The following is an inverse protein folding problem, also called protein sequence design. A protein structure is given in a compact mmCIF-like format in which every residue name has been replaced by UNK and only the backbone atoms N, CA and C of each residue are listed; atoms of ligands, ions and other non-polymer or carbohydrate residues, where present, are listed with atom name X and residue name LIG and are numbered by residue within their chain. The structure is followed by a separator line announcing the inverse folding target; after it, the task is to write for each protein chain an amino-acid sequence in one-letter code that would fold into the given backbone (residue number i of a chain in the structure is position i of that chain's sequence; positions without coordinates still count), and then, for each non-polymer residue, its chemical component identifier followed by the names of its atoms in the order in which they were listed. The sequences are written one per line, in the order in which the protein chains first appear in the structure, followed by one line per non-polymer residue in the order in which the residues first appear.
data_IF_257068444042
#
_entry.id   IF_257068444042
#
_cell.length_a   1.000
_cell.length_b   1.000
_cell.length_c   1.000
_cell.angle_alpha   90.00
_cell.angle_beta   90.00
_cell.angle_gamma   90.00
#
_symmetry.space_group_name_H-M   'P 1'
#
loop_
_entity.id
_entity.type
_entity.pdbx_description
1 polymer ?
#
# COMPACT_ATOMS: atom_id res chain seq x y z
N UNK A 1 -0.69 -1.89 16.14
CA UNK A 1 -2.12 -2.55 15.76
C UNK A 1 -2.52 -4.04 16.95
N UNK A 2 -1.70 -4.50 18.12
CA UNK A 2 -2.13 -5.26 19.35
C UNK A 2 -3.18 -4.59 20.14
N UNK A 3 -2.65 -3.43 20.61
CA UNK A 3 -3.57 -2.35 21.42
C UNK A 3 -4.86 -2.00 20.95
N UNK A 4 -4.87 -1.68 19.67
CA UNK A 4 -6.42 -1.29 18.85
C UNK A 4 -6.99 -2.67 18.56
N UNK A 5 -6.62 -3.76 18.78
CA UNK A 5 -7.64 -4.59 18.95
C UNK A 5 -7.98 -5.46 20.02
N UNK A 6 -7.44 -5.05 20.98
CA UNK A 6 -7.19 -5.28 22.20
C UNK A 6 -8.64 -4.60 22.74
N UNK A 7 -8.33 -3.35 22.73
CA UNK A 7 -9.20 -2.09 22.90
C UNK A 7 -10.98 -2.50 22.40
N UNK A 8 -10.63 -2.76 20.71
CA UNK A 8 -11.86 -3.74 20.02
C UNK A 8 -12.22 -4.61 20.25
N UNK A 9 -11.53 -5.62 21.10
CA UNK A 9 -12.30 -6.80 22.01
C UNK A 9 -12.71 -6.54 23.16
N UNK A 10 -12.42 -6.27 23.94
CA UNK A 10 -12.49 -5.79 24.99
C UNK A 10 -13.76 -4.55 25.72
N UNK A 11 -14.15 -3.38 24.18
CA UNK A 11 -14.45 -2.52 24.73
C UNK A 11 -13.76 -1.08 25.55
N UNK A 12 -13.06 -2.00 25.87
CA UNK A 12 -12.26 -0.95 26.82
C UNK A 12 -11.32 0.57 26.09
N UNK A 13 -12.52 1.43 25.91
CA UNK A 13 -11.22 2.36 24.91
C UNK A 13 -10.61 3.38 25.71
N UNK A 14 -9.38 3.57 25.04
CA UNK A 14 -8.57 5.37 25.11
C UNK A 14 -9.59 6.41 24.63
N UNK A 15 -9.24 7.30 25.27
CA UNK A 15 -10.22 8.88 24.54
C UNK A 15 -9.36 9.34 23.67
N UNK A 16 -8.32 9.08 24.07
CA UNK A 16 -7.54 9.09 21.92
C UNK A 16 -6.76 8.54 21.60
N UNK A 17 -6.86 8.44 19.93
CA UNK A 17 -6.17 7.25 19.38
C UNK A 17 -5.25 8.25 18.37
N UNK A 18 -3.67 7.90 17.93
CA UNK A 18 -3.65 8.51 16.63
C UNK A 18 -2.91 7.10 15.41
N UNK A 19 -3.83 7.12 14.50
CA UNK A 19 -3.42 6.47 13.74
C UNK A 19 -3.08 7.09 12.36
N UNK A 20 -1.50 6.82 11.99
CA UNK A 20 -0.78 7.72 11.20
C UNK A 20 0.24 6.52 10.65
N UNK A 21 0.48 6.69 9.10
CA UNK A 21 1.47 6.50 7.99
C UNK A 21 0.98 5.94 6.97
N UNK A 22 1.63 5.22 5.84
CA UNK A 22 1.32 4.98 4.24
C UNK A 22 0.66 4.31 4.07
N UNK A 23 0.16 3.59 5.24
CA UNK A 23 -1.19 2.08 4.87
C UNK A 23 -2.69 2.59 4.96
N UNK A 24 -3.04 3.30 3.89
CA UNK A 24 -4.73 3.77 4.08
C UNK A 24 -5.78 2.90 4.06
N UNK A 25 -5.30 1.21 3.80
CA UNK A 25 -6.14 0.55 3.91
C UNK A 25 -6.58 -0.11 5.44
N UNK A 26 -5.75 -0.15 6.18
CA UNK A 26 -5.42 -0.05 7.28
C UNK A 26 -6.24 0.94 8.48
N UNK A 27 -5.74 1.95 8.08
CA UNK A 27 -6.06 3.36 8.42
C UNK A 27 -7.77 3.71 8.77
N UNK A 28 -8.11 3.21 7.37
CA UNK A 28 -9.68 2.97 7.17
C UNK A 28 -10.42 2.24 7.65
N UNK A 29 -10.11 0.94 7.91
CA UNK A 29 -10.04 -0.04 8.49
C UNK A 29 -10.49 0.17 9.87
N UNK A 30 -9.02 0.52 10.86
CA UNK A 30 -9.18 0.40 11.83
C UNK A 30 -10.51 1.83 12.22
N UNK A 31 -10.24 3.05 11.71
CA UNK A 31 -11.49 4.18 11.48
C UNK A 31 -12.91 3.18 11.58
N UNK A 32 -13.63 2.82 10.93
CA UNK A 32 -14.78 2.27 10.51
C UNK A 32 -15.04 0.62 11.84
N UNK A 33 -13.96 0.27 12.31
CA UNK A 33 -14.09 -0.77 12.95
C UNK A 33 -14.36 0.30 14.28
N UNK A 34 -13.55 1.35 15.14
CA UNK A 34 -13.81 2.31 16.23
C UNK A 34 -15.38 3.10 15.66
N UNK A 35 -15.43 3.51 15.06
CA UNK A 35 -16.99 4.02 14.65
C UNK A 35 -17.73 2.54 15.32
N UNK A 36 -17.79 1.70 14.61
CA UNK A 36 -19.09 0.83 15.05
C UNK A 36 -19.00 0.37 16.37
N UNK A 37 -17.58 0.49 17.31
CA UNK A 37 -17.68 -0.26 18.13
C UNK A 37 -17.42 0.67 19.64
N UNK A 38 -17.98 1.96 18.69
CA UNK A 38 -17.80 3.02 20.00
C UNK A 38 -19.31 3.76 19.70
N UNK A 39 -19.65 3.56 18.73
CA UNK A 39 -21.15 4.18 18.58
C UNK A 39 -22.48 3.21 18.23
N UNK A 40 -23.53 3.80 18.59
CA UNK A 40 -24.69 2.84 18.13
C UNK A 40 -24.92 2.96 16.73
N UNK A 41 -25.32 2.05 15.68
CA UNK A 41 -25.58 2.05 14.35
C UNK A 41 -26.44 3.13 13.84
N UNK A 42 -25.99 4.20 13.30
CA UNK A 42 -26.80 5.65 12.54
C UNK A 42 -26.69 6.60 13.27
N UNK A 43 -26.13 6.74 14.44
CA UNK A 43 -25.47 7.71 15.38
C UNK A 43 -25.16 8.72 15.10
N UNK A 44 -25.61 10.23 14.60
CA UNK A 44 -25.13 10.96 14.05
C UNK A 44 -25.10 11.89 15.16
N UNK A 45 -25.57 12.13 15.64
CA UNK A 45 -25.47 13.14 16.78
C UNK A 45 -24.42 13.12 17.28
N UNK A 46 -23.77 12.11 17.91
CA UNK A 46 -22.62 11.88 19.01
C UNK A 46 -21.31 11.76 18.13
N UNK A 47 -21.36 11.41 16.61
CA UNK A 47 -20.61 11.34 15.74
C UNK A 47 -20.18 12.87 14.82
N UNK A 48 -18.89 13.65 14.97
CA UNK A 48 -18.28 14.70 14.12
C UNK A 48 -17.27 14.13 13.17
N UNK A 49 -16.85 14.47 12.28
CA UNK A 49 -15.84 13.80 11.44
C UNK A 49 -15.41 15.45 10.64
N UNK A 50 -14.01 15.57 11.15
CA UNK A 50 -13.63 16.81 10.19
C UNK A 50 -12.53 16.12 9.26
N UNK A 51 -12.27 16.83 8.02
CA UNK A 51 -10.73 16.33 6.89
C UNK A 51 -10.25 18.04 6.35
N UNK A 52 -8.77 17.73 6.77
CA UNK A 52 -8.12 18.86 6.10
C UNK A 52 -7.65 20.19 7.04
N UNK A 53 -7.43 20.76 6.49
CA UNK A 53 -6.15 21.49 6.76
C UNK A 53 -7.11 22.79 7.59
N UNK A 54 -8.11 22.94 6.86
CA UNK A 54 -8.84 24.18 7.41
C UNK A 54 -9.94 23.79 8.34
N UNK A 55 -9.61 23.09 9.13
CA UNK A 55 -10.15 22.79 10.43
C UNK A 55 -10.05 23.60 11.40
N UNK A 56 -11.49 23.91 11.95
CA UNK A 56 -11.15 25.50 13.28
C UNK A 56 -11.31 24.67 14.61
N UNK A 57 -10.12 24.50 15.31
CA UNK A 57 -9.62 23.67 16.35
C UNK A 57 -10.94 24.60 17.60
N UNK A 58 -11.24 26.24 17.72
CA UNK A 58 -12.08 26.61 18.34
C UNK A 58 -13.90 25.37 18.14
N UNK A 59 -14.38 25.57 17.07
CA UNK A 59 -15.76 24.79 17.08
C UNK A 59 -15.60 23.74 17.12
N UNK A 60 -14.08 22.79 17.20
CA UNK A 60 -13.74 21.56 17.72
C UNK A 60 -13.94 21.89 19.05
N UNK A 61 -13.31 22.51 19.98
CA UNK A 61 -13.27 22.24 21.74
C UNK A 61 -14.60 22.91 21.92
N UNK A 62 -15.14 23.52 21.41
CA UNK A 62 -17.00 24.06 21.62
C UNK A 62 -17.45 22.79 21.44
N UNK A 63 -17.43 21.93 20.24
CA UNK A 63 -17.99 20.47 20.52
C UNK A 63 -17.75 19.59 21.31
N UNK A 64 -16.36 19.55 21.53
CA UNK A 64 -16.43 18.31 22.27
C UNK A 64 -16.10 18.90 23.87
N UNK A 65 -16.75 20.17 24.41
CA UNK A 65 -17.52 19.98 25.40
C UNK A 65 -18.85 19.91 25.51
N UNK A 66 -19.71 19.81 24.79
CA UNK A 66 -20.74 19.52 24.91
C UNK A 66 -21.23 17.72 25.47
N UNK A 67 -21.76 17.96 26.14
CA UNK A 67 -22.86 16.27 26.54
C UNK A 67 -22.81 15.45 25.26
N UNK A 68 -22.80 14.14 25.68
CA UNK A 68 -23.39 13.41 24.59
C UNK A 68 -24.85 13.34 24.70
N UNK A 69 -25.40 13.07 23.47
CA UNK A 69 -26.91 13.42 23.38
C UNK A 69 -27.15 11.71 23.16
N UNK A 70 -28.50 11.38 24.50
CA UNK A 70 -28.61 10.01 24.76
C UNK A 70 -27.59 9.21 24.68
N UNK A 71 -26.28 9.42 24.77
CA UNK A 71 -25.32 8.09 24.49
C UNK A 71 -24.24 8.37 25.51
N UNK A 72 -23.32 6.99 25.97
CA UNK A 72 -22.32 6.93 26.88
C UNK A 72 -20.81 8.08 26.37
N UNK A 73 -21.00 8.27 25.08
CA UNK A 73 -19.86 9.12 24.12
C UNK A 73 -19.93 9.98 23.21
N UNK A 74 -18.96 10.65 23.12
CA UNK A 74 -19.02 11.60 21.62
C UNK A 74 -18.05 11.26 21.37
N UNK A 75 -17.83 10.70 20.01
CA UNK A 75 -16.37 10.70 19.26
C UNK A 75 -15.99 11.43 17.87
N UNK A 76 -15.05 12.14 17.82
CA UNK A 76 -14.67 13.15 16.64
C UNK A 76 -13.44 12.73 16.04
N UNK A 77 -13.55 12.44 14.76
CA UNK A 77 -12.61 11.71 14.06
C UNK A 77 -12.05 13.03 13.56
N UNK A 78 -10.73 12.73 13.14
CA UNK A 78 -9.57 14.10 12.29
C UNK A 78 -8.78 13.33 11.29
N UNK A 79 -9.25 13.49 10.02
CA UNK A 79 -8.45 12.91 8.96
C UNK A 79 -7.47 14.32 8.26
N UNK A 80 -6.27 13.75 8.22
CA UNK A 80 -5.34 14.73 7.52
C UNK A 80 -5.38 16.31 7.59
N UNK A 81 -5.71 16.47 9.14
CA UNK A 81 -5.81 17.90 9.28
C UNK A 81 -4.59 18.71 9.75
N UNK A 82 -3.38 17.43 9.79
CA UNK A 82 -2.32 18.42 9.96
C UNK A 82 -1.77 18.96 10.99
N UNK A 83 -2.86 19.01 12.23
CA UNK A 83 -2.35 19.28 13.53
C UNK A 83 -1.20 18.58 14.30
N UNK A 84 -0.80 17.59 13.69
CA UNK A 84 0.73 16.74 14.15
C UNK A 84 2.04 17.58 13.56
N UNK A 85 1.71 18.42 12.34
CA UNK A 85 2.96 19.36 12.07
C UNK A 85 2.97 20.80 12.59
N UNK A 86 1.74 21.76 12.66
CA UNK A 86 2.31 22.79 13.04
C UNK A 86 0.75 23.60 13.73
N UNK A 87 -0.46 23.19 13.43
CA UNK A 87 -1.52 24.05 14.25
C UNK A 87 -1.86 23.23 15.29
N UNK A 88 -1.65 22.34 15.99
CA UNK A 88 -2.07 21.58 16.96
C UNK A 88 -1.74 21.80 18.78
N UNK A 89 -1.19 23.12 18.70
CA UNK A 89 -1.28 23.31 20.11
C UNK A 89 -1.79 23.78 20.85
N UNK A 90 -2.98 24.73 20.57
CA UNK A 90 -4.45 24.60 21.47
C UNK A 90 -5.27 23.71 21.26
N UNK A 91 -4.94 22.42 21.13
CA UNK A 91 -5.82 21.57 20.91
C UNK A 91 -4.77 20.27 22.13
N UNK A 92 -3.47 20.33 22.10
CA UNK A 92 -3.14 20.16 22.91
C UNK A 92 -2.57 20.34 24.19
N UNK A 93 -3.24 21.31 24.57
CA UNK A 93 -3.29 22.33 25.59
C UNK A 93 -5.13 21.56 26.26
N UNK A 94 -5.71 21.65 25.66
CA UNK A 94 -7.06 21.49 25.96
C UNK A 94 -7.47 19.64 25.82
N UNK A 95 -6.46 18.78 25.19
CA UNK A 95 -6.42 17.33 25.91
C UNK A 95 -6.20 17.27 26.84
N UNK A 96 -5.80 18.08 28.00
CA UNK A 96 -5.81 17.77 29.50
C UNK A 96 -6.84 17.71 30.17
N UNK A 97 -7.76 18.92 29.87
CA UNK A 97 -9.24 19.45 30.69
C UNK A 97 -10.03 18.53 29.97
N UNK A 98 -9.98 17.68 28.93
CA UNK A 98 -11.11 17.03 28.11
C UNK A 98 -12.24 15.98 28.76
N UNK A 99 -13.32 16.73 28.74
CA UNK A 99 -14.56 15.68 28.87
C UNK A 99 -14.28 14.40 29.07
N UNK A 100 -14.24 13.33 30.16
CA UNK A 100 -14.24 12.08 30.11
C UNK A 100 -15.24 11.29 29.11
N UNK A 101 -16.08 11.75 29.07
CA UNK A 101 -17.63 11.11 27.92
C UNK A 101 -16.68 11.75 25.97
N UNK A 102 -15.93 12.53 26.06
CA UNK A 102 -15.14 12.93 24.65
C UNK A 102 -13.97 11.99 24.39
N UNK A 103 -14.29 11.36 23.28
CA UNK A 103 -12.98 10.36 22.55
C UNK A 103 -12.39 11.07 21.21
N UNK A 104 -11.48 11.12 20.76
CA UNK A 104 -10.87 11.79 19.43
C UNK A 104 -9.69 10.38 18.91
N UNK A 105 -10.48 10.35 17.86
CA UNK A 105 -9.79 9.70 16.39
C UNK A 105 -8.77 10.35 15.69
N UNK A 106 -7.24 10.55 15.43
CA UNK A 106 -6.99 11.36 15.04
C UNK A 106 -5.82 10.05 13.04
N UNK A 107 -6.36 10.55 12.15
CA UNK A 107 -5.89 9.97 11.24
C UNK A 107 -5.35 10.83 10.58
N UNK A 108 -4.00 10.46 10.10
CA UNK A 108 -2.82 11.24 9.57
C UNK A 108 -1.78 10.44 8.70
N UNK A 109 -1.24 11.31 8.01
CA UNK A 109 -0.19 10.48 6.55
C UNK A 109 1.33 10.37 7.14
N UNK A 110 1.18 11.72 7.72
CA UNK A 110 2.56 12.11 8.41
C UNK A 110 1.99 12.73 9.82
N UNK A 111 3.69 12.89 11.18
CA UNK A 111 3.12 13.57 11.94
C UNK A 111 4.37 13.59 12.41
N UNK A 112 4.58 15.28 13.10
CA UNK A 112 6.59 15.54 13.98
C UNK A 112 5.75 14.60 15.22
N UNK A 113 6.79 13.54 15.45
CA UNK A 113 6.94 12.76 16.68
C UNK A 113 7.20 14.15 17.76
N UNK A 114 7.86 15.44 17.52
CA UNK A 114 8.42 16.32 18.62
C UNK A 114 7.47 17.33 18.94
N UNK A 115 6.11 17.74 18.56
CA UNK A 115 5.34 18.17 18.37
C UNK A 115 4.81 17.70 19.73
N UNK A 116 3.76 19.37 20.35
CA UNK A 116 2.81 19.13 21.38
C UNK A 116 2.10 18.30 21.47
N UNK A 117 1.14 18.17 20.72
CA UNK A 117 0.04 16.90 20.49
C UNK A 117 0.40 16.03 20.47
N UNK A 118 1.52 15.31 19.74
CA UNK A 118 1.94 14.08 19.85
C UNK A 118 2.49 13.51 21.21
N UNK A 119 2.73 14.48 21.73
CA UNK A 119 3.25 14.02 23.12
C UNK A 119 1.70 13.68 24.36
N UNK A 120 1.22 14.81 23.96
CA UNK A 120 -0.24 15.12 24.76
C UNK A 120 -1.09 13.54 24.44
N UNK A 121 -1.07 12.86 23.32
CA UNK A 121 -1.80 11.89 22.41
C UNK A 121 -1.15 10.76 23.08
N UNK A 122 0.32 10.90 23.56
CA UNK A 122 1.19 9.66 23.60
C UNK A 122 1.04 9.28 25.25
N UNK A 123 0.50 10.36 26.08
CA UNK A 123 0.43 10.52 27.33
C UNK A 123 -0.56 9.37 28.07
N UNK A 124 -1.90 9.68 27.33
CA UNK A 124 -3.36 9.84 27.30
C UNK A 124 -4.09 9.13 26.41
N UNK A 125 -3.20 8.19 25.17
CA UNK A 125 -4.01 7.72 24.48
C UNK A 125 -3.18 6.55 23.83
N UNK A 126 -3.29 5.97 23.14
CA UNK A 126 -2.96 4.99 21.53
C UNK A 126 -1.87 5.80 20.63
N UNK A 127 -1.04 5.35 20.45
CA UNK A 127 -0.04 5.79 19.00
C UNK A 127 0.35 4.61 18.47
N UNK A 128 -0.51 4.64 17.09
CA UNK A 128 0.11 3.77 16.29
C UNK A 128 -0.03 3.99 14.82
N UNK A 129 1.79 3.33 14.45
CA UNK A 129 2.33 3.45 12.75
C UNK A 129 1.66 2.43 12.01
N UNK A 130 0.86 2.60 11.02
CA UNK A 130 0.30 1.88 10.24
C UNK A 130 1.43 2.09 8.73
N UNK A 131 2.16 1.92 9.05
CA UNK A 131 3.38 1.50 7.43
C UNK A 131 2.96 0.27 6.54
N UNK A 132 3.55 0.66 5.51
CA UNK A 132 3.79 -0.49 4.12
C UNK A 132 3.69 -2.18 5.15
N UNK A 133 2.81 -3.10 5.17
CA UNK A 133 3.36 -4.41 5.65
C UNK A 133 4.44 -5.02 4.79
N UNK A 134 5.31 -5.97 5.61
CA UNK A 134 6.26 -6.98 4.91
C UNK A 134 5.08 -8.18 4.45
N UNK A 135 6.07 -9.12 3.36
CA UNK A 135 5.71 -10.46 2.83
C UNK A 135 5.09 -11.39 3.96
N UNK A 136 5.44 -11.47 5.04
CA UNK A 136 5.06 -12.61 5.95
C UNK A 136 3.70 -12.40 6.60
N UNK A 137 3.94 -10.84 7.07
CA UNK A 137 2.40 -9.49 7.40
C UNK A 137 1.37 -9.73 6.36
N UNK A 138 1.56 -9.55 5.02
CA UNK A 138 0.49 -9.96 3.95
C UNK A 138 0.54 -11.07 4.10
N UNK A 139 1.21 -12.20 3.74
CA UNK A 139 0.78 -13.71 3.61
C UNK A 139 -0.02 -14.19 4.78
N UNK A 140 0.59 -13.96 5.98
CA UNK A 140 -0.47 -14.10 7.29
C UNK A 140 -2.13 -13.31 7.05
N UNK A 141 -2.09 -12.38 6.95
CA UNK A 141 -3.08 -11.59 6.70
C UNK A 141 -4.40 -12.33 5.99
N UNK A 142 -3.81 -12.52 4.48
CA UNK A 142 -4.55 -13.45 3.55
C UNK A 142 -4.87 -14.85 3.67
N UNK A 143 -4.13 -15.29 4.50
CA UNK A 143 -4.68 -17.06 5.23
C UNK A 143 -5.79 -16.11 6.42
N UNK A 144 -5.52 -15.72 6.70
CA UNK A 144 -6.59 -15.34 7.97
C UNK A 144 -7.46 -14.94 6.90
N UNK A 145 -7.96 -13.84 6.42
CA UNK A 145 -9.08 -14.04 5.35
C UNK A 145 -9.53 -15.29 4.86
N UNK A 146 -8.70 -15.83 4.11
CA UNK A 146 -9.23 -16.98 3.51
C UNK A 146 -9.78 -18.04 4.72
N UNK A 147 -9.25 -18.46 6.23
CA UNK A 147 -9.71 -18.99 6.86
C UNK A 147 -10.95 -18.64 7.51
N UNK A 148 -11.54 -16.99 7.81
CA UNK A 148 -12.15 -16.75 8.58
C UNK A 148 -13.99 -16.99 7.12
N UNK A 149 -13.20 -17.01 6.10
CA UNK A 149 -14.53 -17.31 4.83
C UNK A 149 -14.35 -19.05 4.75
N UNK A 150 -13.73 -19.48 5.88
CA UNK A 150 -14.50 -21.19 5.80
C UNK A 150 -14.00 -21.75 4.88
N UNK A 151 -12.72 -20.96 4.15
CA UNK A 151 -11.71 -21.92 2.98
C UNK A 151 -10.64 -22.11 3.96
N UNK A 152 -9.78 -23.23 3.04
CA UNK A 152 -8.08 -23.42 3.64
C UNK A 152 -7.33 -22.59 2.02
N UNK A 153 -5.88 -21.87 2.55
CA UNK A 153 -5.07 -21.66 0.70
C UNK A 153 -3.82 -22.57 1.74
N UNK A 154 -2.93 -22.88 0.97
CA UNK A 154 -1.41 -23.51 1.06
C UNK A 154 -0.64 -22.29 1.59
N UNK A 155 0.33 -21.78 2.14
CA UNK A 155 1.19 -20.66 2.63
C UNK A 155 1.87 -20.17 0.91
N UNK A 156 2.33 -21.43 -0.01
CA UNK A 156 3.41 -21.11 -1.24
C UNK A 156 1.83 -20.53 -1.91
N UNK A 157 0.81 -20.65 -2.11
CA UNK A 157 -0.09 -19.98 -3.19
C UNK A 157 -0.96 -18.99 -2.71
N UNK A 158 -0.91 -18.68 -1.06
CA UNK A 158 -1.00 -17.45 -0.90
C UNK A 158 0.03 -16.24 -1.49
N UNK A 159 1.87 -16.73 -1.32
CA UNK A 159 2.93 -16.00 -1.59
C UNK A 159 2.33 -15.77 -3.11
N UNK A 160 2.00 -17.11 -4.29
CA UNK A 160 1.74 -16.67 -5.49
C UNK A 160 0.72 -15.34 -5.82
N UNK A 161 -0.30 -15.92 -5.14
CA UNK A 161 -1.67 -14.91 -4.77
C UNK A 161 -0.90 -12.98 -5.06
N UNK A 162 -0.16 -13.08 -3.43
CA UNK A 162 0.57 -12.12 -3.36
C UNK A 162 1.32 -11.70 -4.59
N UNK A 163 2.00 -12.02 -5.20
CA UNK A 163 3.04 -11.90 -6.29
C UNK A 163 1.93 -11.48 -7.33
N UNK A 164 0.82 -12.25 -7.78
CA UNK A 164 0.39 -11.95 -9.07
C UNK A 164 -0.80 -10.55 -8.42
N UNK A 165 -1.28 -10.33 -7.50
CA UNK A 165 -2.13 -9.04 -7.49
C UNK A 165 -1.39 -7.83 -6.88
N UNK A 166 -0.28 -8.08 -6.62
CA UNK A 166 0.47 -7.21 -5.58
C UNK A 166 -0.05 -7.01 -3.93
N UNK A 167 0.65 -5.66 -3.92
CA UNK A 167 0.85 -5.44 -1.76
C UNK A 167 0.12 -4.45 -1.75
N UNK A 168 -0.62 -3.98 -2.65
CA UNK A 168 -2.03 -3.13 -2.18
C UNK A 168 -3.24 -4.16 -1.61
N UNK A 169 -3.29 -3.54 -0.05
CA UNK A 169 -4.15 -4.05 0.63
C UNK A 169 -5.67 -3.98 0.16
N UNK A 170 -5.83 -2.68 -0.62
CA UNK A 170 -7.28 -2.47 -0.78
C UNK A 170 -7.53 -3.75 -2.57
N UNK A 171 -6.70 -3.46 -3.22
CA UNK A 171 -6.36 -4.81 -4.31
C UNK A 171 -6.06 -6.18 -3.67
N UNK A 172 -5.93 -6.51 -3.19
CA UNK A 172 -6.02 -7.67 -2.25
C UNK A 172 -7.35 -7.99 -2.36
N UNK A 173 -7.75 -7.35 -0.59
CA UNK A 173 -9.03 -7.56 -0.83
C UNK A 173 -10.38 -7.93 -1.48
N UNK A 174 -10.37 -7.18 -2.90
CA UNK A 174 -11.10 -6.91 -3.83
C UNK A 174 -10.82 -8.41 -4.91
N UNK A 175 -9.26 -8.74 -4.92
CA UNK A 175 -9.05 -10.21 -5.62
C UNK A 175 -9.35 -11.44 -5.06
N UNK A 176 -9.15 -11.31 -3.48
CA UNK A 176 -9.22 -12.02 -2.31
C UNK A 176 -11.05 -12.50 -2.42
N UNK A 177 -11.85 -11.64 -2.67
CA UNK A 177 -12.95 -11.43 -1.88
C UNK A 177 -13.65 -12.09 -3.41
N UNK A 178 -13.00 -11.53 -4.91
CA UNK A 178 -13.71 -12.62 -6.16
C UNK A 178 -13.27 -14.04 -6.35
N UNK A 179 -11.79 -14.28 -5.40
CA UNK A 179 -11.24 -15.61 -5.60
C UNK A 179 -12.67 -16.56 -4.33
N UNK A 180 -12.67 -15.88 -3.19
CA UNK A 180 -13.15 -16.97 -2.25
C UNK A 180 -14.53 -16.89 -3.17
N UNK A 181 -15.49 -16.29 -3.71
CA UNK A 181 -17.13 -16.16 -4.53
C UNK A 181 -16.76 -17.25 -5.71
N UNK A 182 -15.77 -17.19 -6.20
CA UNK A 182 -15.25 -18.46 -7.40
C UNK A 182 -15.50 -19.59 -6.84
N UNK A 183 -14.71 -19.81 -5.39
CA UNK A 183 -14.22 -21.28 -5.11
C UNK A 183 -15.00 -21.70 -4.02
N UNK A 184 -16.76 -20.83 -4.13
CA UNK A 184 -17.99 -21.11 -3.48
C UNK A 184 -17.81 -22.74 -2.59
N UNK A 185 -18.07 -23.57 -4.08
CA UNK A 185 -18.14 -24.83 -3.94
C UNK A 185 -16.88 -25.62 -3.43
N UNK A 186 -15.75 -25.13 -2.89
CA UNK A 186 -14.48 -25.61 -2.83
C UNK A 186 -13.98 -25.65 -1.49
N UNK A 187 -13.70 -26.70 -0.66
CA UNK A 187 -12.98 -26.20 0.62
C UNK A 187 -11.61 -25.72 0.71
N UNK A 188 -10.20 -25.96 -0.39
CA UNK A 188 -9.11 -25.39 -0.90
C UNK A 188 -8.83 -24.56 -2.30
N UNK A 189 -8.41 -23.68 -2.03
CA UNK A 189 -8.31 -22.67 -3.23
C UNK A 189 -6.61 -22.72 -3.38
N UNK A 190 -6.61 -23.10 -4.67
CA UNK A 190 -5.22 -23.49 -5.10
C UNK A 190 -4.94 -22.72 -6.27
N UNK A 191 -3.63 -23.12 -7.22
CA UNK A 191 -2.65 -22.09 -8.07
C UNK A 191 -3.58 -22.06 -9.39
N UNK A 192 -4.55 -23.19 -9.68
CA UNK A 192 -5.34 -22.87 -10.48
C UNK A 192 -6.69 -21.93 -10.61
N UNK A 193 -7.20 -21.77 -9.50
CA UNK A 193 -8.69 -21.37 -9.47
C UNK A 193 -7.77 -19.29 -9.30
N UNK A 194 -6.57 -19.58 -8.52
CA UNK A 194 -5.78 -17.96 -8.71
C UNK A 194 -5.68 -17.31 -10.02
N UNK A 195 -5.08 -18.52 -10.81
CA UNK A 195 -5.20 -18.12 -12.43
C UNK A 195 -5.74 -18.43 -12.99
N UNK A 196 -7.24 -18.58 -12.90
CA UNK A 196 -8.53 -18.82 -13.51
C UNK A 196 -9.20 -17.31 -13.21
N UNK A 197 -9.28 -16.78 -12.36
CA UNK A 197 -10.19 -15.49 -11.60
C UNK A 197 -9.35 -13.96 -11.63
N UNK A 198 -7.90 -14.55 -10.74
CA UNK A 198 -6.90 -13.00 -10.39
C UNK A 198 -6.08 -12.40 -11.54
N UNK A 199 -6.87 -11.18 -11.66
CA UNK A 199 -5.70 -10.17 -12.50
C UNK A 199 -4.26 -10.32 -12.56
N UNK A 200 -3.43 -10.70 -13.25
CA UNK A 200 -2.35 -10.09 -13.27
C UNK A 200 -2.16 -8.32 -13.20
N UNK A 201 -1.72 -7.66 -11.97
CA UNK A 201 -1.14 -6.60 -12.42
C UNK A 201 -0.52 -6.24 -13.25
N UNK A 202 -0.10 -5.12 -13.77
CA UNK A 202 0.43 -5.01 -15.19
C UNK A 202 2.28 -4.31 -14.43
N UNK A 203 2.26 -3.90 -12.83
CA UNK A 203 3.53 -3.64 -12.41
C UNK A 203 4.22 -5.85 -12.63
N UNK A 204 3.19 -6.50 -12.63
CA UNK A 204 4.01 -7.43 -12.17
C UNK A 204 3.85 -8.47 -13.87
N UNK A 205 3.43 -8.44 -14.30
CA UNK A 205 3.84 -8.62 -15.95
C UNK A 205 5.08 -7.90 -16.31
N UNK A 206 5.07 -6.34 -16.16
CA UNK A 206 6.30 -5.44 -16.68
C UNK A 206 7.54 -6.43 -15.54
N UNK A 207 7.62 -6.39 -14.47
CA UNK A 207 8.89 -7.07 -13.79
C UNK A 207 9.08 -8.09 -13.87
N UNK A 208 8.24 -9.55 -14.72
CA UNK A 208 8.23 -10.53 -15.29
C UNK A 208 8.78 -10.45 -16.90
N UNK A 209 8.49 -9.78 -17.69
CA UNK A 209 9.15 -9.08 -18.92
C UNK A 209 10.68 -8.72 -18.54
N UNK A 210 10.96 -8.08 -17.81
CA UNK A 210 12.41 -7.82 -17.12
C UNK A 210 12.99 -9.35 -16.75
N UNK A 211 12.94 -9.99 -16.20
CA UNK A 211 13.05 -11.38 -15.92
C UNK A 211 13.04 -12.06 -17.26
N UNK A 212 12.41 -12.16 -18.44
CA UNK A 212 12.66 -13.04 -19.33
C UNK A 212 13.58 -11.95 -20.36
N UNK A 213 13.86 -11.07 -20.22
CA UNK A 213 14.76 -10.18 -21.05
C UNK A 213 16.15 -10.75 -20.27
N UNK A 214 15.87 -10.61 -18.69
CA UNK A 214 17.29 -11.17 -17.98
C UNK A 214 17.95 -12.50 -18.31
N UNK A 215 17.03 -13.30 -18.73
CA UNK A 215 17.26 -14.74 -19.02
C UNK A 215 17.54 -14.93 -20.63
N UNK A 216 17.45 -13.62 -21.03
CA UNK A 216 17.48 -13.83 -23.05
C UNK A 216 15.94 -15.00 -23.27
N UNK A 217 14.93 -15.00 -22.78
CA UNK A 217 13.66 -15.24 -23.19
C UNK A 217 13.11 -14.43 -24.17
N UNK A 218 13.31 -14.25 -25.58
CA UNK A 218 12.59 -13.43 -26.21
C UNK A 218 11.29 -13.96 -26.41
N UNK A 219 11.33 -14.47 -26.51
CA UNK A 219 9.97 -15.36 -26.72
C UNK A 219 8.67 -15.08 -25.63
N UNK A 220 9.29 -15.59 -24.32
CA UNK A 220 8.35 -14.89 -22.99
C UNK A 220 8.07 -13.77 -22.90
N UNK A 221 9.36 -12.76 -23.48
CA UNK A 221 9.07 -11.19 -23.37
C UNK A 221 8.08 -10.75 -24.34
N UNK A 222 8.20 -11.34 -25.68
CA UNK A 222 7.10 -10.86 -26.46
C UNK A 222 5.62 -11.25 -25.72
N UNK A 223 5.17 -12.55 -25.64
CA UNK A 223 4.01 -13.08 -25.24
C UNK A 223 3.52 -12.17 -24.17
N UNK A 224 4.37 -11.90 -22.90
CA UNK A 224 3.99 -10.66 -21.96
C UNK A 224 3.77 -9.19 -22.66
N UNK A 225 4.35 -8.53 -23.46
CA UNK A 225 4.33 -7.57 -24.18
C UNK A 225 2.80 -8.17 -24.76
N UNK A 226 2.31 -9.04 -25.98
CA UNK A 226 1.51 -9.04 -26.47
C UNK A 226 -0.14 -9.44 -25.29
N UNK A 227 0.09 -9.90 -23.84
CA UNK A 227 -0.96 -10.04 -23.38
C UNK A 227 -1.01 -8.81 -22.64
N UNK A 228 0.07 -7.65 -22.41
CA UNK A 228 -0.59 -6.34 -22.10
C UNK A 228 -1.31 -5.25 -23.21
N UNK A 229 -0.63 -5.49 -24.56
CA UNK A 229 -1.46 -4.98 -25.35
C UNK A 229 -3.04 -5.63 -25.75
N UNK A 230 -3.62 -6.89 -25.28
CA UNK A 230 -4.36 -7.28 -25.44
C UNK A 230 -5.55 -6.49 -24.30
N UNK A 231 -4.74 -6.39 -23.16
CA UNK A 231 -5.51 -5.39 -22.00
C UNK A 231 -5.45 -3.99 -22.30
N UNK A 232 -4.94 -3.56 -23.80
CA UNK A 232 -5.36 -2.11 -23.84
C UNK A 232 -4.71 -1.09 -23.71
N UNK A 233 -3.45 -1.37 -23.27
CA UNK A 233 -2.09 -1.20 -22.55
C UNK A 233 -1.01 -0.16 -23.44
N UNK A 234 -1.70 1.29 -23.39
CA UNK A 234 -0.66 1.30 -24.55
C UNK A 234 0.72 1.49 -24.68
N UNK A 235 1.45 1.15 -25.72
CA UNK A 235 2.83 0.78 -25.80
C UNK A 235 3.76 1.70 -25.55
N UNK A 236 3.94 3.32 -25.85
CA UNK A 236 4.42 3.77 -24.71
C UNK A 236 4.67 3.76 -23.49
N UNK A 237 3.04 3.54 -22.91
CA UNK A 237 3.20 3.41 -21.34
C UNK A 237 3.80 2.12 -20.89
N UNK A 238 3.56 1.12 -21.41
CA UNK A 238 4.59 -0.21 -21.21
C UNK A 238 6.17 0.35 -21.42
N UNK A 239 6.61 0.82 -22.15
CA UNK A 239 8.12 1.10 -22.53
C UNK A 239 8.17 1.84 -21.07
N UNK A 240 7.69 2.89 -20.88
CA UNK A 240 7.54 3.50 -19.68
C UNK A 240 7.67 2.98 -18.52
N UNK A 241 6.97 2.07 -18.16
CA UNK A 241 7.00 1.17 -17.08
C UNK A 241 8.75 0.02 -17.02
N UNK A 242 8.61 -0.14 -18.18
CA UNK A 242 10.03 -0.83 -18.57
C UNK A 242 11.26 -0.25 -18.26
N UNK A 243 11.09 1.02 -18.24
CA UNK A 243 12.32 1.75 -18.07
C UNK A 243 12.17 2.37 -16.84
N UNK A 244 11.28 1.97 -15.88
CA UNK A 244 11.18 2.66 -14.68
C UNK A 244 11.94 1.43 -13.92
N UNK A 245 11.21 0.30 -14.56
CA UNK A 245 11.68 -0.85 -14.00
C UNK A 245 13.49 -0.87 -13.88
N UNK A 246 13.56 -0.62 -15.08
CA UNK A 246 15.43 -0.90 -15.11
C UNK A 246 15.70 0.81 -14.57
N UNK A 247 14.89 1.74 -13.78
CA UNK A 247 15.65 2.39 -12.76
C UNK A 247 15.98 2.11 -11.94
N UNK A 248 14.82 1.39 -11.49
CA UNK A 248 15.02 0.67 -10.32
C UNK A 248 15.83 -0.14 -9.51
N UNK A 249 16.64 -1.30 -10.51
CA UNK A 249 17.03 -2.29 -10.83
C UNK A 249 18.78 -1.86 -11.11
N UNK A 250 18.74 -0.36 -11.38
CA UNK A 250 20.19 0.36 -11.41
C UNK A 250 20.55 1.10 -10.19
N UNK A 251 19.14 1.74 -9.13
CA UNK A 251 19.66 1.80 -7.78
C UNK A 251 19.51 0.85 -6.89
N UNK A 252 19.07 0.00 -7.08
CA UNK A 252 19.06 -1.36 -6.04
C UNK A 252 20.86 -2.27 -6.45
N UNK A 253 20.85 -2.54 -7.89
CA UNK A 253 22.22 -2.59 -8.23
C UNK A 253 23.96 -2.00 -7.52
N UNK A 254 22.93 -0.25 -7.63
CA UNK A 254 24.79 0.24 -6.69
C UNK A 254 23.78 0.20 -5.28
N UNK A 255 23.17 0.21 -4.82
CA UNK A 255 23.14 0.16 -2.87
C UNK A 255 23.82 -1.48 -2.83
N UNK A 256 23.30 -1.93 -3.72
CA UNK A 256 23.90 -3.99 -2.96
C UNK A 256 25.49 -3.81 -3.00
N UNK A 257 26.08 -2.86 -4.42
CA UNK A 257 27.14 -2.51 -4.12
C UNK A 257 28.35 -2.06 -3.63
N UNK A 258 27.41 -0.90 -2.31
CA UNK A 258 27.43 -0.12 -1.38
C UNK A 258 27.52 -1.26 -0.20
N UNK A 259 27.14 -2.59 -0.12
CA UNK A 259 26.63 -3.23 1.13
C UNK A 259 25.67 -3.38 1.80
N UNK A 260 24.46 -1.86 1.19
CA UNK A 260 23.52 -2.20 1.81
C UNK A 260 23.08 -3.63 1.96
N UNK A 261 21.78 -3.68 3.01
CA UNK A 261 20.94 -4.60 4.01
C UNK A 261 19.38 -4.34 2.85
N UNK A 262 18.94 -5.57 2.99
CA UNK A 262 17.54 -5.58 2.49
C UNK A 262 16.69 -4.34 2.77
N UNK A 263 16.50 -4.22 4.19
CA UNK A 263 15.51 -2.75 4.60
C UNK A 263 16.17 -1.37 4.54
N UNK A 264 17.30 -0.80 4.52
CA UNK A 264 18.03 -0.35 3.72
C UNK A 264 17.81 -0.09 2.24
N UNK A 265 17.94 -1.11 1.55
CA UNK A 265 17.52 -0.88 0.40
C UNK A 265 16.26 -0.44 0.18
N UNK A 266 15.27 -1.00 0.41
CA UNK A 266 13.61 -0.96 0.37
C UNK A 266 13.63 1.10 0.91
N UNK A 267 14.46 1.01 2.08
CA UNK A 267 13.64 2.16 1.99
C UNK A 267 14.64 3.63 1.19
N UNK A 268 15.89 3.45 0.66
CA UNK A 268 16.30 4.09 0.05
C UNK A 268 16.05 4.49 -1.54
N UNK A 269 15.57 2.94 -2.03
CA UNK A 269 14.68 2.62 -3.39
C UNK A 269 13.41 2.88 -3.48
N UNK A 270 12.75 3.08 -2.50
CA UNK A 270 11.65 3.71 -2.42
C UNK A 270 10.61 2.44 -2.73
N UNK A 271 11.30 1.17 -2.05
CA UNK A 271 10.31 0.05 -2.54
C UNK A 271 9.52 -0.40 -1.20
N UNK A 272 8.21 -0.99 -1.47
CA UNK A 272 7.80 -1.74 -0.69
C UNK A 272 8.48 -2.85 -0.40
N UNK A 273 8.33 -3.27 1.29
CA UNK A 273 9.35 -3.85 1.29
C UNK A 273 9.14 -5.75 1.26
N UNK A 274 8.30 -5.79 1.05
CA UNK A 274 7.68 -7.37 0.19
C UNK A 274 8.86 -7.53 -1.30
N UNK A 275 8.42 -6.11 -1.90
CA UNK A 275 9.18 -6.46 -3.26
C UNK A 275 11.36 -6.44 -3.62
N UNK A 276 11.64 -5.52 -1.88
CA UNK A 276 12.99 -5.46 -2.24
C UNK A 276 13.81 -6.42 -2.08
N UNK A 277 13.45 -7.90 -1.93
CA UNK A 277 14.18 -9.35 -1.98
C UNK A 277 14.30 -9.62 -3.47
N UNK A 278 13.06 -9.22 -3.83
CA UNK A 278 12.86 -9.75 -5.34
C UNK A 278 13.43 -8.75 -6.56
N UNK A 279 13.46 -7.62 -6.47
CA UNK A 279 14.70 -6.67 -6.64
C UNK A 279 16.24 -6.90 -6.69
N UNK A 280 16.11 -7.13 -5.38
CA UNK A 280 17.61 -7.64 -5.58
C UNK A 280 18.45 -8.85 -5.87
N UNK A 281 17.50 -9.77 -6.12
CA UNK A 281 17.68 -11.09 -6.94
C UNK A 281 17.53 -11.05 -8.57
N UNK A 282 16.99 -10.15 -9.09
CA UNK A 282 17.01 -9.51 -10.35
C UNK A 282 18.23 -8.92 -10.67
N UNK A 283 18.63 -7.98 -9.47
CA UNK A 283 19.85 -6.63 -9.77
C UNK A 283 21.00 -7.76 -10.26
N UNK A 284 20.46 -8.83 -9.43
CA UNK A 284 22.37 -9.88 -9.37
C UNK A 284 22.90 -9.92 -10.73
N UNK A 285 21.63 -10.37 -11.13
CA UNK A 285 21.62 -11.19 -13.11
C UNK A 285 22.56 -10.16 -14.13
N UNK A 286 22.45 -8.60 -13.85
CA UNK A 286 22.62 -7.43 -14.59
C UNK A 286 23.85 -6.60 -14.09
N UNK A 287 24.74 -6.01 -14.98
CA UNK A 287 25.39 -5.41 -14.52
C UNK A 287 25.03 -3.52 -14.93
N UNK A 288 25.83 -3.26 -13.98
CA UNK A 288 25.33 -1.42 -13.67
C UNK A 288 25.49 -0.95 -15.47
N UNK A 289 26.46 -1.31 -16.02
CA UNK A 289 26.80 -0.66 -17.32
C UNK A 289 25.54 -1.04 -18.49
N UNK A 290 25.32 -2.18 -18.14
CA UNK A 290 23.89 -2.90 -18.73
C UNK A 290 22.31 -1.98 -18.71
N UNK A 291 22.20 -1.96 -17.26
CA UNK A 291 21.28 -1.18 -16.87
C UNK A 291 21.13 0.10 -17.58
N UNK A 292 22.37 0.82 -17.66
CA UNK A 292 22.61 2.27 -18.03
C UNK A 292 21.65 2.06 -19.71
N UNK A 293 22.57 1.57 -20.36
CA UNK A 293 22.78 1.26 -21.74
C UNK A 293 20.84 0.91 -22.08
N UNK A 294 20.20 0.22 -20.67
CA UNK A 294 19.09 0.02 -21.19
C UNK A 294 18.10 0.94 -21.24
N UNK A 295 18.03 1.47 -20.34
CA UNK A 295 17.79 3.34 -19.58
C UNK A 295 17.45 4.23 -20.91
N UNK A 296 19.22 4.12 -21.49
CA UNK A 296 19.76 5.38 -22.49
C UNK A 296 18.85 5.11 -23.68
N UNK A 297 18.62 3.45 -24.27
CA UNK A 297 18.25 3.11 -25.69
C UNK A 297 16.59 3.14 -25.24
N UNK A 298 15.83 3.31 -24.17
CA UNK A 298 14.52 3.65 -23.90
C UNK A 298 14.50 5.13 -23.94
N UNK A 299 15.48 5.92 -23.86
CA UNK A 299 14.84 6.89 -24.30
C UNK A 299 14.92 7.53 -25.44
N UNK A 300 15.96 6.92 -26.31
CA UNK A 300 16.29 6.96 -27.87
C UNK A 300 14.94 6.63 -28.75
N UNK A 301 14.63 5.41 -28.37
CA UNK A 301 13.05 4.78 -28.40
C UNK A 301 12.05 5.84 -28.78
N UNK A 302 11.67 6.12 -27.31
CA UNK A 302 10.91 7.39 -27.01
C UNK A 302 10.98 8.19 -28.21
N UNK A 303 12.03 9.08 -28.55
CA UNK A 303 12.36 10.27 -29.41
C UNK A 303 12.23 9.71 -30.78
N UNK A 304 12.55 8.55 -31.05
CA UNK A 304 11.86 8.10 -33.00
C UNK A 304 10.37 7.76 -32.31
N UNK A 305 9.76 7.31 -31.94
CA UNK A 305 8.42 7.25 -31.80
C UNK A 305 7.60 8.89 -31.61
N UNK A 306 8.21 9.53 -31.14
CA UNK A 306 7.65 10.87 -31.27
C UNK A 306 8.19 11.81 -32.42
N UNK A 307 9.27 11.57 -32.86
CA UNK A 307 9.68 12.51 -34.28
C UNK A 307 9.09 11.79 -35.02
N UNK A 308 8.08 10.38 -35.30
CA UNK A 308 7.36 9.80 -36.54
C UNK A 308 8.23 8.94 -36.68
N UNK A 309 10.01 8.34 -36.97
CA UNK A 309 10.60 7.56 -37.34
C UNK A 309 10.47 6.28 -37.22
N UNK A 310 9.50 5.74 -35.92
CA UNK A 310 8.85 4.44 -35.49
C UNK A 310 7.76 4.37 -35.43
N UNK A 311 6.75 3.41 -35.61
CA UNK A 311 5.51 3.30 -34.97
C UNK A 311 5.72 3.06 -33.61
N UNK A 312 4.43 2.98 -32.38
CA UNK A 312 5.11 2.46 -30.82
C UNK A 312 5.37 1.59 -30.28
N UNK A 313 4.20 0.40 -31.30
CA UNK A 313 3.85 -1.01 -31.37
C UNK A 313 5.35 -1.52 -31.84
N UNK A 314 5.94 -1.06 -33.20
CA UNK A 314 7.27 -1.78 -33.58
C UNK A 314 8.41 -1.35 -32.35
N UNK A 315 8.53 0.20 -32.29
CA UNK A 315 9.65 0.88 -31.48
C UNK A 315 9.97 -0.28 -29.85
N UNK A 316 8.81 -0.41 -29.58
CA UNK A 316 8.75 -1.38 -28.57
C UNK A 316 9.15 -3.15 -28.59
N UNK A 317 8.38 -3.33 -29.64
CA UNK A 317 8.81 -4.93 -30.33
C UNK A 317 10.09 -4.95 -30.20
N UNK A 318 10.70 -3.84 -31.05
CA UNK A 318 12.58 -4.12 -31.47
C UNK A 318 13.08 -3.90 -30.32
N UNK A 319 12.55 -3.08 -29.06
CA UNK A 319 13.48 -2.96 -27.86
C UNK A 319 13.88 -4.01 -27.21
N UNK A 320 12.53 -5.11 -27.17
CA UNK A 320 12.54 -6.28 -26.49
C UNK A 320 13.23 -7.16 -27.10
N UNK A 321 13.30 -7.32 -28.22
CA UNK A 321 13.96 -8.20 -28.89
C UNK A 321 15.24 -8.32 -28.99
N UNK A 322 15.99 -6.86 -28.96
CA UNK A 322 17.10 -6.33 -28.79
C UNK A 322 18.00 -6.75 -27.40
N UNK A 323 17.37 -6.49 -26.46
CA UNK A 323 17.89 -6.95 -25.04
C UNK A 323 17.61 -7.83 -24.56
N UNK A 324 16.70 -8.90 -25.00
CA UNK A 324 16.40 -10.50 -24.87
C UNK A 324 16.97 -11.67 -26.23
N UNK A 325 17.92 -10.40 -26.98
CA UNK A 325 18.92 -11.63 -27.75
C UNK A 325 19.71 -12.32 -27.01
N UNK A 326 20.14 -13.23 -27.53
CA UNK A 326 21.72 -14.27 -26.77
C UNK A 326 22.66 -13.34 -27.23
#
# INVERSE_FOLDING_TARGET
MKSLNEDLKTGKFKQLYLLYGTEAYLKKQYKDRFIKAMLPEGDTMNYAYYEGKNTDIKEVIDLAETLPFFAERRLIVFEDTGFFKSSGADLADYISDMPATTYFIFIENEVDKRSKLYKAVKSKGHIVELGAQDENTLRKWVLGLVKKEGRQMQPSDAAYFLNKVGTDMENITKELEKLVCYCLDKEVITREDIDAICVTQITSHIFEMVNAVANKDQRKALDLYYELLALKEPPMRILFLLIREYRILFHVKALLKQGYGRQDIASKAGLHPFAAGRYMDQAKRFHLWELRAVMEEGADVEQRVKTGLLTDHLAVELFLVKHSAA
#
